data_IF_118903724706
#
_entry.id   IF_118903724706
#
_cell.length_a   1.000
_cell.length_b   1.000
_cell.length_c   1.000
_cell.angle_alpha   90.00
_cell.angle_beta   90.00
_cell.angle_gamma   90.00
#
_symmetry.space_group_name_H-M   'P 1'
#
loop_
_entity.id
_entity.type
_entity.pdbx_description
1 polymer ?
#
# COMPACT_ATOMS: atom_id res chain seq x y z
N UNK A 1 -10.05 -7.99 -3.49
CA UNK A 1 -10.38 -6.66 -3.15
C UNK A 1 -11.25 -6.21 -4.31
N UNK A 2 -11.83 -7.01 -5.09
CA UNK A 2 -12.44 -6.66 -6.02
C UNK A 2 -13.83 -6.51 -5.82
N UNK A 3 -14.42 -6.86 -4.40
CA UNK A 3 -15.62 -6.63 -3.88
C UNK A 3 -15.77 -5.32 -3.82
N UNK A 4 -14.96 -4.43 -3.08
CA UNK A 4 -14.77 -3.27 -2.16
C UNK A 4 -14.44 -2.39 -3.45
N UNK A 5 -13.79 -2.44 -4.19
CA UNK A 5 -12.93 -1.20 -5.38
C UNK A 5 -13.84 -1.93 -6.53
N UNK A 6 -14.32 -0.87 -7.96
CA UNK A 6 -13.99 -1.69 -9.30
C UNK A 6 -12.63 -1.36 -9.59
N UNK A 7 -11.79 -0.58 -9.05
CA UNK A 7 -10.39 -0.50 -9.54
C UNK A 7 -9.43 -0.22 -8.69
N UNK A 8 -8.53 -1.07 -8.25
CA UNK A 8 -7.42 -0.56 -7.11
C UNK A 8 -6.90 0.57 -7.01
N UNK A 9 -7.21 1.60 -6.29
CA UNK A 9 -7.14 2.86 -5.60
C UNK A 9 -5.48 3.31 -6.37
N UNK A 10 -5.43 4.34 -7.09
CA UNK A 10 -4.20 4.91 -7.24
C UNK A 10 -3.41 5.10 -5.81
N UNK A 11 -2.31 3.88 -5.65
CA UNK A 11 -1.51 3.76 -5.04
C UNK A 11 -0.78 5.53 -4.48
N UNK A 12 -0.39 6.10 -5.59
CA UNK A 12 0.07 7.79 -5.71
C UNK A 12 -0.89 8.52 -4.52
N UNK A 13 -2.13 8.66 -4.61
CA UNK A 13 -3.02 9.23 -3.75
C UNK A 13 -2.68 8.79 -2.36
N UNK A 14 -2.00 7.52 -1.96
CA UNK A 14 -2.58 6.92 -0.29
C UNK A 14 -0.84 7.22 0.10
N UNK A 15 -0.87 7.44 1.58
CA UNK A 15 0.21 7.62 2.48
C UNK A 15 0.67 6.17 3.01
N UNK A 16 1.68 6.17 2.74
CA UNK A 16 3.18 4.86 2.99
C UNK A 16 3.39 5.12 4.36
N UNK A 17 2.39 4.48 5.12
CA UNK A 17 2.85 4.40 7.09
C UNK A 17 3.49 3.33 7.65
N UNK A 18 3.61 2.42 6.30
CA UNK A 18 4.06 0.87 6.86
C UNK A 18 4.76 0.19 6.22
N UNK A 19 5.84 0.05 6.68
CA UNK A 19 7.26 -1.09 5.89
C UNK A 19 7.32 -1.90 6.72
N UNK A 20 7.34 -3.16 6.11
CA UNK A 20 7.83 -4.78 7.00
C UNK A 20 8.56 -5.69 6.19
N UNK A 21 9.62 -5.28 5.72
CA UNK A 21 10.52 -6.39 5.29
C UNK A 21 10.84 -7.78 6.26
N UNK A 22 10.06 -8.90 5.15
CA UNK A 22 10.33 -9.91 6.03
C UNK A 22 11.44 -11.02 4.89
N UNK A 23 12.66 -11.23 5.47
CA UNK A 23 14.06 -11.90 5.06
C UNK A 23 13.64 -13.48 4.82
N UNK A 24 12.76 -14.20 5.60
CA UNK A 24 13.11 -15.38 5.77
C UNK A 24 11.88 -15.75 4.76
N UNK A 25 10.94 -15.08 4.65
CA UNK A 25 9.72 -15.52 3.75
C UNK A 25 10.23 -14.82 2.04
N UNK A 26 10.74 -13.98 1.90
CA UNK A 26 11.18 -12.79 0.63
C UNK A 26 10.43 -12.20 0.82
N UNK A 27 9.43 -11.50 1.65
CA UNK A 27 8.67 -10.58 1.28
C UNK A 27 8.65 -9.45 1.92
N UNK A 28 7.78 -8.24 1.77
CA UNK A 28 7.22 -6.90 1.60
C UNK A 28 6.27 -6.77 2.33
N UNK A 29 5.92 -6.51 3.23
CA UNK A 29 4.27 -5.81 3.12
C UNK A 29 4.53 -3.81 3.86
N UNK A 30 3.57 -3.71 3.04
CA UNK A 30 3.30 -2.47 2.86
C UNK A 30 2.09 -1.85 3.57
N UNK A 31 1.71 -0.87 4.03
CA UNK A 31 0.68 -0.29 4.88
C UNK A 31 0.09 1.16 3.96
N UNK A 32 -1.06 1.52 3.67
CA UNK A 32 -1.41 2.31 2.92
C UNK A 32 -2.82 3.26 3.89
N UNK A 33 -2.86 4.28 4.10
CA UNK A 33 -3.93 5.27 3.83
C UNK A 33 -4.13 5.99 3.51
N UNK A 34 -5.95 5.56 3.53
CA UNK A 34 -6.45 6.84 2.16
C UNK A 34 -7.74 7.35 2.34
N UNK A 35 -8.07 8.61 2.07
CA UNK A 35 -9.14 9.27 2.53
C UNK A 35 -10.15 8.70 1.72
N UNK A 36 -9.68 8.09 0.25
CA UNK A 36 -10.55 6.92 -0.79
C UNK A 36 -11.55 5.92 -0.18
N UNK A 37 -12.55 6.36 0.02
CA UNK A 37 -13.35 5.19 1.02
C UNK A 37 -14.10 4.44 -0.26
N UNK A 38 -14.38 3.12 -0.19
CA UNK A 38 -14.70 2.21 -1.28
C UNK A 38 -15.88 2.66 -1.44
N UNK A 39 -15.99 1.89 -2.70
CA UNK A 39 -17.14 2.33 -3.84
C UNK A 39 -18.33 1.51 -2.94
N UNK A 40 -17.80 0.36 -3.04
CA UNK A 40 -18.86 -0.56 -2.13
C UNK A 40 -18.24 -1.05 -1.06
N UNK A 41 -18.90 -0.17 -0.06
CA UNK A 41 -18.45 -0.58 1.51
C UNK A 41 -18.70 -1.45 1.89
N UNK A 42 -18.60 -2.55 2.65
CA UNK A 42 -19.32 -3.29 3.62
C UNK A 42 -20.35 -3.13 4.43
N UNK A 43 -21.79 -3.81 4.23
CA UNK A 43 -23.09 -3.27 4.99
C UNK A 43 -22.72 -3.07 6.59
N UNK A 44 -22.02 -3.25 7.25
CA UNK A 44 -21.62 -3.62 8.34
C UNK A 44 -20.55 -1.43 8.76
N UNK A 45 -20.35 -1.16 7.43
CA UNK A 45 -19.69 -0.04 6.88
C UNK A 45 -20.70 1.51 6.84
N UNK A 46 -21.61 0.98 6.22
CA UNK A 46 -22.75 2.34 5.34
C UNK A 46 -23.80 2.75 6.99
N UNK A 47 -23.48 2.23 7.97
CA UNK A 47 -24.11 2.89 9.08
C UNK A 47 -23.43 3.75 10.12
N UNK A 48 -21.87 4.03 9.28
CA UNK A 48 -21.04 4.56 10.20
C UNK A 48 -20.54 5.70 9.49
N UNK A 49 -19.90 6.70 10.27
CA UNK A 49 -19.55 7.95 9.27
C UNK A 49 -18.10 7.61 9.16
N UNK A 50 -17.59 6.36 8.66
CA UNK A 50 -15.85 6.15 8.51
C UNK A 50 -15.55 7.16 7.58
N UNK A 51 -14.34 7.72 7.69
CA UNK A 51 -14.16 8.90 6.47
C UNK A 51 -11.91 8.75 6.39
N UNK A 52 -11.86 7.13 7.02
CA UNK A 52 -10.55 6.88 6.15
C UNK A 52 -10.07 5.09 6.54
N UNK A 53 -9.84 5.04 5.73
CA UNK A 53 -9.67 3.57 5.06
C UNK A 53 -7.93 2.85 4.58
N UNK A 54 -7.49 1.82 6.14
CA UNK A 54 -6.17 1.58 5.76
C UNK A 54 -6.31 0.15 5.19
N UNK A 55 -5.08 -0.23 4.37
CA UNK A 55 -4.83 -1.31 3.72
C UNK A 55 -3.55 -1.89 3.55
N UNK A 56 -3.22 -3.20 3.50
CA UNK A 56 -2.03 -3.73 3.96
C UNK A 56 -1.89 -4.76 2.02
N UNK A 57 -1.02 -4.35 1.87
CA UNK A 57 -0.38 -5.25 0.49
C UNK A 57 1.06 -5.99 1.13
N UNK A 58 0.50 -7.23 1.07
CA UNK A 58 2.00 -8.63 1.32
C UNK A 58 2.72 -8.36 -0.66
N UNK A 59 3.97 -8.25 -0.97
CA UNK A 59 4.52 -8.76 -1.88
C UNK A 59 5.31 -9.91 -1.61
N UNK A 60 5.23 -11.05 -2.62
CA UNK A 60 6.16 -12.11 -2.53
C UNK A 60 7.28 -12.47 -3.53
N UNK A 61 8.10 -13.03 -3.24
CA UNK A 61 9.31 -13.63 -3.73
C UNK A 61 9.81 -11.82 -4.25
N UNK A 62 10.58 -11.48 -3.40
CA UNK A 62 11.10 -10.06 -3.42
C UNK A 62 12.62 -10.36 -4.29
N UNK A 63 13.00 -9.52 -5.04
CA UNK A 63 13.94 -9.23 -5.48
C UNK A 63 14.88 -7.99 -5.61
N UNK A 64 15.38 -7.42 -5.90
CA UNK A 64 16.61 -6.36 -6.30
C UNK A 64 15.98 -4.96 -5.15
N UNK A 65 16.08 -5.69 -3.53
CA UNK A 65 15.78 -4.47 -2.60
C UNK A 65 16.53 -3.64 -2.05
N UNK A 66 16.07 -2.45 -2.52
CA UNK A 66 17.19 -0.84 -2.70
C UNK A 66 16.24 -0.49 -1.35
N UNK A 67 16.80 -0.15 -0.10
CA UNK A 67 16.69 1.00 0.68
C UNK A 67 17.48 1.92 0.88
N UNK A 68 17.52 3.15 0.89
CA UNK A 68 18.50 4.50 0.92
C UNK A 68 17.64 5.41 1.75
N UNK A 69 18.34 6.16 2.63
CA UNK A 69 17.69 7.55 3.22
C UNK A 69 16.41 7.19 4.05
N UNK A 70 15.73 6.00 5.06
CA UNK A 70 14.39 5.85 5.36
C UNK A 70 14.59 6.15 6.51
N UNK A 71 13.10 7.97 6.11
CA UNK A 71 12.98 8.12 7.53
C UNK A 71 11.54 8.09 7.41
N UNK A 72 11.40 8.83 8.96
CA UNK A 72 9.63 8.38 9.02
C UNK A 72 8.74 8.72 8.28
N UNK A 73 7.22 8.25 8.31
CA UNK A 73 6.36 8.67 7.44
C UNK A 73 6.27 9.44 6.97
N UNK A 74 6.67 10.32 5.86
CA UNK A 74 6.46 11.16 5.23
C UNK A 74 5.93 10.95 3.67
N UNK A 75 4.92 11.90 3.23
CA UNK A 75 4.44 11.59 1.73
C UNK A 75 5.65 11.43 0.89
N UNK A 76 5.27 9.90 0.47
CA UNK A 76 5.78 9.10 -0.85
C UNK A 76 5.81 9.15 -1.87
N UNK A 77 5.95 9.76 -3.03
CA UNK A 77 5.45 9.19 -4.31
C UNK A 77 5.55 7.66 -4.50
N UNK A 78 4.21 7.06 -4.43
CA UNK A 78 4.56 6.00 -4.87
C UNK A 78 3.92 5.14 -5.81
N UNK A 79 4.63 4.40 -6.84
CA UNK A 79 4.50 4.08 -8.03
C UNK A 79 4.83 2.63 -8.03
N UNK A 80 3.97 2.10 -8.47
CA UNK A 80 3.79 0.52 -8.58
C UNK A 80 3.43 -0.45 -10.34
N UNK A 81 4.12 -0.75 -11.14
CA UNK A 81 4.27 -1.38 -12.54
C UNK A 81 4.25 -2.92 -12.81
N UNK A 82 3.74 -3.05 -13.70
CA UNK A 82 4.23 -4.56 -14.54
C UNK A 82 5.85 -4.59 -14.41
N UNK A 83 6.78 -5.55 -14.45
CA UNK A 83 8.00 -5.61 -14.67
C UNK A 83 8.11 -6.90 -16.19
N UNK A 84 9.20 -6.54 -16.27
CA UNK A 84 9.54 -6.75 -18.10
C UNK A 84 9.40 -8.43 -17.96
N UNK A 85 9.87 -8.70 -17.04
CA UNK A 85 9.72 -10.70 -16.85
C UNK A 85 8.60 -10.86 -16.06
N UNK A 86 7.28 -10.52 -16.26
CA UNK A 86 5.87 -10.85 -15.46
C UNK A 86 5.37 -10.34 -14.37
N UNK A 87 6.15 -9.65 -13.80
CA UNK A 87 6.67 -9.17 -11.65
C UNK A 87 5.97 -8.08 -12.08
N UNK A 88 5.81 -7.27 -10.64
CA UNK A 88 5.86 -6.06 -10.50
C UNK A 88 6.98 -5.32 -9.78
N UNK A 89 7.31 -3.84 -10.11
CA UNK A 89 7.58 -3.41 -9.48
C UNK A 89 7.46 -2.24 -8.79
N UNK A 90 8.10 -2.41 -7.48
CA UNK A 90 7.76 -1.10 -6.50
C UNK A 90 8.64 -0.16 -6.74
N UNK A 91 8.01 1.26 -6.37
CA UNK A 91 8.66 2.13 -6.24
C UNK A 91 8.30 3.36 -4.73
N UNK A 92 8.94 3.65 -3.78
CA UNK A 92 8.47 4.66 -3.13
C UNK A 92 9.71 6.07 -2.91
N UNK A 93 9.45 7.15 -3.12
CA UNK A 93 10.39 8.03 -3.43
C UNK A 93 9.79 8.97 -2.43
N UNK A 94 10.77 9.71 -1.82
CA UNK A 94 10.38 10.82 -0.95
C UNK A 94 11.98 11.96 -0.85
N UNK A 95 11.91 12.96 -0.48
CA UNK A 95 13.26 14.09 -0.60
C UNK A 95 14.52 12.97 0.66
N UNK A 96 15.39 12.60 -0.17
CA UNK A 96 16.82 11.66 0.52
C UNK A 96 15.97 10.63 1.02
N UNK A 97 14.75 9.75 0.19
CA UNK A 97 14.45 8.45 0.88
C UNK A 97 14.00 7.64 -0.80
N UNK A 98 14.00 6.30 -0.38
CA UNK A 98 14.13 5.46 -1.19
C UNK A 98 13.33 4.51 -0.95
N UNK A 99 12.61 3.34 -1.35
CA UNK A 99 12.46 1.65 -1.08
C UNK A 99 12.07 1.97 -2.94
N UNK A 100 12.55 0.48 -3.07
CA UNK A 100 12.68 -0.09 -4.78
C UNK A 100 12.46 -1.75 -4.54
N UNK A 101 12.11 -2.23 -5.07
CA UNK A 101 11.99 -3.78 -5.50
C UNK A 101 11.27 -4.30 -6.06
N UNK A 102 11.91 -5.26 -6.82
CA UNK A 102 10.76 -6.05 -7.62
C UNK A 102 10.23 -7.46 -6.92
N UNK A 103 9.27 -7.70 -7.57
CA UNK A 103 8.05 -9.07 -6.75
C UNK A 103 7.35 -9.89 -8.05
N UNK A 104 6.87 -10.76 -7.82
CA UNK A 104 6.32 -12.08 -8.57
C UNK A 104 5.02 -11.41 -8.30
N UNK A 105 4.58 -11.62 -6.90
CA UNK A 105 2.78 -10.55 -6.88
C UNK A 105 2.43 -10.23 -5.39
N UNK A 106 1.63 -9.52 -5.40
CA UNK A 106 1.29 -9.01 -4.45
C UNK A 106 -0.26 -9.24 -4.14
N UNK A 107 -0.50 -9.30 -2.95
CA UNK A 107 -1.71 -9.45 -2.82
C UNK A 107 -2.58 -8.61 -1.16
N UNK A 108 -3.66 -8.69 -1.28
CA UNK A 108 -3.98 -7.65 0.04
C UNK A 108 -3.78 -8.81 1.37
N UNK A 109 -3.00 -8.16 1.58
CA UNK A 109 -3.13 -9.43 3.68
C UNK A 109 -3.88 -8.72 4.53
N UNK A 110 -4.47 -7.42 4.65
CA UNK A 110 -5.68 -7.03 5.20
C UNK A 110 -6.35 -5.14 5.30
N UNK A 111 -7.15 -5.48 5.24
CA UNK A 111 -8.17 -4.20 5.07
C UNK A 111 -8.96 -3.76 6.60
N UNK A 112 -8.59 -2.29 6.49
CA UNK A 112 -9.88 -1.55 7.89
C UNK A 112 -10.74 -0.38 7.98
N UNK A 113 -11.73 -0.03 8.19
CA UNK A 113 -12.14 1.16 8.11
C UNK A 113 -12.07 1.79 9.60
N UNK A 114 -11.65 2.91 10.11
CA UNK A 114 -12.23 4.07 10.90
C UNK A 114 -12.67 5.31 11.00
N UNK A 115 -13.17 5.84 12.22
CA UNK A 115 -13.32 7.43 12.44
C UNK A 115 -11.99 8.28 12.11
N UNK A 116 -11.12 8.71 11.61
CA UNK A 116 -10.19 9.64 11.97
C UNK A 116 -11.23 10.95 11.94
N UNK A 117 -10.14 11.49 13.11
CA UNK A 117 -10.24 13.25 13.91
C UNK A 117 -10.14 13.91 12.69
N UNK A 118 -9.30 13.65 11.68
CA UNK A 118 -8.89 14.07 10.17
C UNK A 118 -8.68 13.15 9.53
N UNK A 119 -9.08 12.96 7.78
CA UNK A 119 -8.91 12.37 6.86
C UNK A 119 -7.46 12.85 6.51
N UNK A 120 -6.43 11.82 6.27
CA UNK A 120 -5.54 11.67 5.73
C UNK A 120 -4.82 12.28 4.21
#
# INVERSE_FOLDING_TARGET
MTDLYDSLPDLSCCDLFYVHVDERESSVTLGFDTSYVPVRPLPEWQEKDFNAFEFHLRFSSISELRVSGWSAPARKTVLMSAGDDGGLRFSARGPGSLLEFASGQAEVARTRTYLASAAP
#
